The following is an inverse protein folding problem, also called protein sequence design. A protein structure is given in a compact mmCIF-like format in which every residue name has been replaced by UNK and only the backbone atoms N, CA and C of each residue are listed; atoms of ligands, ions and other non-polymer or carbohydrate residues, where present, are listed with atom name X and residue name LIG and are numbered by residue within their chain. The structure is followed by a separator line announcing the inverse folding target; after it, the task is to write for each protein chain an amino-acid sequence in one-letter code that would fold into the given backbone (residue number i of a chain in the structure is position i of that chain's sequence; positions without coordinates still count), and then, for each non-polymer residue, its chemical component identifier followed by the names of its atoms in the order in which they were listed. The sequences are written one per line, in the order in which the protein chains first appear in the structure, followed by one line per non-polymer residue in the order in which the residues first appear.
data_IF_583423963329
#
_entry.id   IF_583423963329
#
_cell.length_a   1.000
_cell.length_b   1.000
_cell.length_c   1.000
_cell.angle_alpha   90.00
_cell.angle_beta   90.00
_cell.angle_gamma   90.00
#
_symmetry.space_group_name_H-M   'P 1'
#
loop_
_entity.id
_entity.type
_entity.pdbx_description
1 polymer ?
#
# COMPACT_ATOMS: atom_id res chain seq x y z
N UNK A 1 -39.04 18.76 16.21
CA UNK A 1 -38.37 18.15 16.32
C UNK A 1 -37.83 17.10 14.90
N UNK A 2 -36.90 17.50 15.49
CA UNK A 2 -35.19 16.89 13.98
C UNK A 2 -34.67 15.43 14.35
N UNK A 3 -35.11 14.62 14.01
CA UNK A 3 -34.52 13.21 14.34
C UNK A 3 -33.29 13.32 13.45
N UNK A 4 -32.30 12.80 13.94
CA UNK A 4 -30.96 12.58 13.53
C UNK A 4 -30.35 11.01 13.68
N UNK A 5 -30.60 10.37 12.62
CA UNK A 5 -30.34 8.85 12.30
C UNK A 5 -28.42 8.92 12.18
N UNK A 6 -27.99 8.80 13.19
CA UNK A 6 -26.48 8.01 12.94
C UNK A 6 -26.15 7.22 12.19
N UNK A 7 -25.56 6.94 11.32
CA UNK A 7 -24.75 5.23 10.37
C UNK A 7 -23.33 5.39 10.49
N UNK A 8 -23.03 4.14 10.97
CA UNK A 8 -21.55 3.73 10.98
C UNK A 8 -22.00 2.33 9.73
N UNK A 9 -20.75 2.44 8.43
CA UNK A 9 -20.73 1.62 7.90
C UNK A 9 -19.49 1.22 7.52
N UNK A 10 -19.21 -0.50 7.11
CA UNK A 10 -17.89 -0.96 7.13
C UNK A 10 -17.95 -1.42 5.82
N UNK A 11 -17.05 -1.08 4.73
CA UNK A 11 -16.97 -2.39 3.73
C UNK A 11 -16.26 -3.66 4.27
N UNK A 12 -15.71 -4.09 2.87
CA UNK A 12 -15.47 -5.38 2.84
C UNK A 12 -13.95 -5.86 3.54
N UNK A 13 -13.11 -4.43 3.50
CA UNK A 13 -11.75 -4.49 3.84
C UNK A 13 -11.65 -4.91 5.54
N UNK A 14 -12.76 -4.70 6.39
CA UNK A 14 -13.00 -5.27 7.57
C UNK A 14 -13.08 -7.20 7.55
N UNK A 15 -13.26 -7.45 6.97
CA UNK A 15 -12.69 -8.74 6.58
C UNK A 15 -11.54 -9.42 6.86
N UNK A 16 -10.64 -8.39 6.18
CA UNK A 16 -8.95 -9.10 6.53
C UNK A 16 -8.94 -8.48 8.08
N UNK A 17 -9.31 -7.80 9.21
CA UNK A 17 -9.07 -7.64 10.44
C UNK A 17 -8.93 -9.44 11.16
N UNK A 18 -9.10 -10.67 10.33
CA UNK A 18 -8.93 -11.85 10.81
C UNK A 18 -7.48 -12.33 11.31
N UNK A 19 -7.32 -12.47 12.50
CA UNK A 19 -6.16 -13.40 12.66
C UNK A 19 -5.35 -13.96 11.50
N UNK A 20 -3.96 -13.77 11.32
CA UNK A 20 -3.00 -14.57 10.38
C UNK A 20 -2.96 -15.56 10.81
N UNK A 21 -3.06 -16.66 10.44
CA UNK A 21 -2.41 -18.22 10.78
C UNK A 21 -1.61 -18.65 9.65
N UNK A 22 -0.82 -17.93 8.81
CA UNK A 22 -0.01 -18.59 8.17
C UNK A 22 1.03 -18.75 8.81
N UNK A 23 1.97 -19.63 8.60
CA UNK A 23 3.13 -20.41 8.52
C UNK A 23 3.94 -19.58 7.58
N UNK A 24 4.83 -19.97 7.50
CA UNK A 24 6.18 -19.81 6.28
C UNK A 24 5.18 -19.14 5.34
N UNK A 25 5.66 -18.12 4.70
CA UNK A 25 4.29 -18.12 3.66
C UNK A 25 5.54 -17.61 2.42
N UNK A 26 5.62 -18.34 0.88
CA UNK A 26 6.74 -17.70 0.38
C UNK A 26 5.47 -17.59 -1.24
N UNK A 27 5.78 -16.42 -2.28
CA UNK A 27 5.09 -16.09 -2.81
C UNK A 27 5.36 -14.59 -3.27
N UNK A 28 4.63 -14.26 -5.30
CA UNK A 28 4.53 -13.26 -5.38
C UNK A 28 3.63 -11.99 -4.77
N UNK A 29 3.47 -11.11 -4.80
CA UNK A 29 2.53 -10.08 -4.34
C UNK A 29 1.26 -10.79 -4.61
N UNK A 30 0.56 -11.20 -6.42
CA UNK A 30 -0.50 -12.03 -6.47
C UNK A 30 -0.42 -12.96 -5.51
N UNK A 31 0.36 -13.76 -5.37
CA UNK A 31 -0.01 -14.96 -4.09
C UNK A 31 -0.14 -14.45 -3.25
N UNK A 32 0.37 -13.66 -2.00
CA UNK A 32 -0.14 -13.08 -1.18
C UNK A 32 -1.53 -12.55 -1.28
N UNK A 33 -1.90 -11.75 -1.96
CA UNK A 33 -3.21 -11.42 -2.46
C UNK A 33 -4.00 -12.56 -2.75
N UNK A 34 -3.65 -13.66 -3.08
CA UNK A 34 -4.75 -14.50 -3.34
C UNK A 34 -4.75 -15.19 -1.91
N UNK A 35 -3.84 -15.74 -1.24
CA UNK A 35 -3.62 -16.19 0.11
C UNK A 35 -5.02 -15.23 1.06
N UNK A 36 -5.01 -14.12 1.11
CA UNK A 36 -5.78 -13.36 1.68
C UNK A 36 -7.55 -13.04 1.12
N UNK A 37 -7.46 -13.24 -0.12
CA UNK A 37 -8.37 -13.38 -0.97
C UNK A 37 -9.54 -14.77 -0.36
N UNK A 38 -8.95 -15.83 -0.33
CA UNK A 38 -9.18 -17.28 -0.18
C UNK A 38 -9.40 -16.99 1.45
N UNK A 39 -8.70 -16.85 2.46
CA UNK A 39 -8.98 -17.36 3.73
C UNK A 39 -10.44 -16.02 4.29
N UNK A 40 -10.12 -14.84 3.78
CA UNK A 40 -11.13 -13.32 3.91
C UNK A 40 -12.61 -13.55 3.01
N UNK A 41 -12.75 -14.73 1.94
CA UNK A 41 -13.52 -14.94 1.46
C UNK A 41 -14.23 -13.29 0.39
N UNK A 42 -13.24 -12.54 0.18
CA UNK A 42 -12.83 -11.78 -0.35
C UNK A 42 -11.97 -12.00 -2.00
N UNK A 43 -12.97 -11.29 -3.26
CA UNK A 43 -12.94 -11.65 -4.17
C UNK A 43 -11.89 -11.35 -4.75
N UNK A 44 -10.79 -11.40 -5.56
CA UNK A 44 -9.62 -9.77 -6.26
C UNK A 44 -10.33 -9.73 -7.81
N UNK A 45 -10.15 -8.11 -7.71
CA UNK A 45 -10.31 -7.15 -8.79
C UNK A 45 -9.55 -7.72 -9.88
N UNK A 46 -7.88 -7.63 -9.38
CA UNK A 46 -7.33 -8.10 -11.05
C UNK A 46 -6.86 -9.30 -10.80
N UNK A 47 -6.03 -9.76 -11.97
CA UNK A 47 -5.59 -10.66 -12.60
C UNK A 47 -4.19 -10.79 -12.18
N UNK A 48 -3.68 -12.08 -12.24
CA UNK A 48 -2.29 -12.41 -11.63
C UNK A 48 -1.30 -11.86 -12.78
N UNK A 49 -1.42 -11.47 -13.76
CA UNK A 49 -0.93 -10.76 -14.91
C UNK A 49 -0.90 -9.75 -14.49
N UNK A 50 -1.66 -9.03 -14.34
CA UNK A 50 -2.33 -7.31 -14.02
C UNK A 50 -1.10 -7.05 -13.39
N UNK A 51 -0.89 -7.70 -12.15
CA UNK A 51 -0.92 -7.72 -10.49
C UNK A 51 1.34 -7.87 -10.97
N UNK A 52 1.35 -9.24 -11.75
CA UNK A 52 2.95 -9.48 -11.97
C UNK A 52 3.57 -8.57 -13.19
N UNK A 53 2.84 -7.77 -13.75
CA UNK A 53 3.11 -6.94 -14.88
C UNK A 53 3.65 -5.30 -14.00
N UNK A 54 3.28 -5.08 -12.62
CA UNK A 54 3.85 -4.35 -11.96
C UNK A 54 5.25 -4.23 -11.64
N UNK A 55 5.91 -3.52 -11.33
CA UNK A 55 7.68 -2.93 -10.72
C UNK A 55 6.96 -3.86 -9.24
N UNK A 56 8.34 -4.92 -9.27
CA UNK A 56 8.36 -5.73 -8.20
C UNK A 56 6.82 -6.86 -7.44
N UNK A 57 6.29 -6.97 -8.81
CA UNK A 57 4.64 -7.61 -9.02
C UNK A 57 5.41 -9.31 -9.03
N UNK A 58 6.29 -9.20 -9.86
CA UNK A 58 6.78 -10.93 -9.59
C UNK A 58 8.11 -11.13 -9.03
N UNK A 59 8.20 -10.35 -8.28
CA UNK A 59 9.47 -10.26 -7.17
C UNK A 59 8.67 -11.63 -6.07
N UNK A 60 9.02 -12.52 -5.67
CA UNK A 60 9.61 -13.43 -4.69
C UNK A 60 9.62 -12.96 -3.29
N UNK A 61 8.37 -12.65 -2.20
CA UNK A 61 8.05 -12.23 -1.12
C UNK A 61 7.97 -13.56 -0.38
N UNK A 62 8.82 -13.51 1.03
CA UNK A 62 8.61 -14.35 1.84
C UNK A 62 7.72 -13.83 3.13
N UNK A 63 7.01 -14.75 4.31
CA UNK A 63 7.05 -14.39 5.73
C UNK A 63 7.33 -15.18 5.92
N UNK A 64 8.30 -15.15 7.44
CA UNK A 64 9.25 -15.88 7.98
C UNK A 64 8.32 -15.49 9.45
N UNK A 65 8.31 -16.87 9.70
CA UNK A 65 7.76 -17.25 11.35
C UNK A 65 7.74 -16.09 12.29
N UNK A 66 8.97 -15.27 12.31
CA UNK A 66 9.19 -14.61 13.85
C UNK A 66 9.01 -13.05 12.96
N UNK A 67 7.73 -12.45 12.77
CA UNK A 67 7.37 -11.14 12.45
C UNK A 67 6.03 -10.25 13.35
N UNK A 68 5.71 -8.97 12.72
CA UNK A 68 4.96 -8.52 13.43
C UNK A 68 2.99 -8.69 12.58
N UNK A 69 2.95 -9.70 11.96
CA UNK A 69 1.96 -9.73 10.93
C UNK A 69 1.04 -10.58 11.76
N UNK A 70 0.36 -9.66 12.28
CA UNK A 70 -1.31 -10.12 13.08
C UNK A 70 -2.85 -10.62 12.45
N UNK A 71 -2.66 -10.02 11.58
CA UNK A 71 -4.05 -10.06 10.65
C UNK A 71 -3.56 -10.00 8.83
N UNK A 72 -4.87 -10.86 8.37
CA UNK A 72 -4.35 -10.72 6.60
C UNK A 72 -4.26 -9.28 6.18
N UNK A 73 -5.11 -8.38 6.94
CA UNK A 73 -4.88 -6.96 6.64
C UNK A 73 -2.93 -6.37 6.75
N UNK A 74 -2.45 -6.80 7.66
CA UNK A 74 -1.21 -6.29 7.91
C UNK A 74 -0.71 -6.90 6.48
N UNK A 75 -0.65 -8.44 6.17
CA UNK A 75 -0.10 -8.67 4.82
C UNK A 75 -0.43 -7.97 3.79
N UNK A 76 -1.25 -7.72 3.30
CA UNK A 76 -1.58 -6.40 2.38
C UNK A 76 -1.68 -5.41 2.28
N UNK A 77 -0.98 -4.41 3.70
CA UNK A 77 -0.53 -3.80 4.00
C UNK A 77 0.86 -3.64 3.57
N UNK A 78 1.63 -4.80 4.04
CA UNK A 78 3.31 -5.07 3.64
C UNK A 78 3.45 -5.52 2.24
N UNK A 79 2.65 -6.07 1.51
CA UNK A 79 2.29 -6.51 0.35
C UNK A 79 2.15 -5.09 -0.37
N UNK A 80 1.14 -3.92 -0.09
CA UNK A 80 0.88 -2.58 -1.22
C UNK A 80 2.00 -1.75 -1.26
N UNK A 81 3.05 -1.76 0.27
CA UNK A 81 4.19 -0.74 0.38
C UNK A 81 4.86 -1.57 -0.71
N UNK A 82 5.31 -2.65 -0.87
CA UNK A 82 6.31 -3.26 -2.19
C UNK A 82 5.76 -3.16 -3.56
N UNK A 83 4.80 -3.07 -3.92
CA UNK A 83 4.03 -2.85 -4.68
C UNK A 83 4.01 -0.59 -5.27
N UNK A 84 4.69 -0.31 -3.66
CA UNK A 84 3.90 1.40 -3.74
C UNK A 84 2.58 1.86 -3.96
N UNK A 85 1.99 1.34 -3.45
CA UNK A 85 0.81 1.31 -3.37
C UNK A 85 -0.32 1.34 -2.35
N UNK A 86 -1.58 1.25 -2.33
CA UNK A 86 -2.43 0.56 -1.31
C UNK A 86 -3.80 0.09 -1.89
N UNK A 87 -4.43 -1.06 -0.55
CA UNK A 87 -5.42 -1.73 -1.32
C UNK A 87 -6.74 -1.23 -1.00
N UNK A 88 -8.01 -1.39 -1.47
CA UNK A 88 -9.20 -1.10 -1.44
C UNK A 88 -10.22 -1.64 -1.59
N UNK A 89 -11.66 -1.56 -1.40
CA UNK A 89 -12.75 -2.29 -1.70
C UNK A 89 -13.37 -1.69 -2.80
N UNK A 90 -13.42 -1.70 -3.74
CA UNK A 90 -13.77 -1.49 -4.84
C UNK A 90 -15.38 -1.52 -5.17
N UNK A 91 -16.19 -0.78 -5.72
CA UNK A 91 -17.51 -0.42 -5.97
C UNK A 91 -18.79 -1.94 -5.96
N UNK A 92 -17.72 -2.78 -6.61
CA UNK A 92 -17.79 -4.47 -6.94
C UNK A 92 -17.84 -5.16 -5.70
N UNK A 93 -17.05 -4.22 -4.58
CA UNK A 93 -16.77 -5.58 -3.49
C UNK A 93 -15.87 -6.55 -3.36
N UNK A 94 -15.21 -6.16 -4.46
CA UNK A 94 -13.59 -6.97 -4.69
C UNK A 94 -12.39 -6.57 -4.22
N UNK A 95 -11.54 -6.99 -4.05
CA UNK A 95 -10.15 -6.32 -3.33
C UNK A 95 -9.16 -5.93 -4.49
N UNK A 96 -9.01 -4.49 -4.39
CA UNK A 96 -8.40 -3.99 -5.99
C UNK A 96 -6.88 -3.17 -5.08
N UNK A 97 -5.89 -3.80 -6.11
CA UNK A 97 -4.95 -2.76 -5.60
C UNK A 97 -4.68 -1.65 -6.75
N UNK A 98 -4.06 -0.50 -5.74
CA UNK A 98 -3.85 1.25 -6.77
C UNK A 98 -2.66 1.69 -6.51
N UNK A 99 -2.01 2.40 -7.28
CA UNK A 99 -1.29 3.34 -7.19
C UNK A 99 -1.81 4.80 -7.35
N UNK A 100 -1.06 5.84 -6.66
CA UNK A 100 -1.32 7.08 -7.09
C UNK A 100 -1.40 7.47 -8.77
N UNK A 101 -2.36 7.96 -9.31
CA UNK A 101 -2.15 8.32 -10.41
C UNK A 101 -2.19 9.73 -10.54
N UNK A 102 -2.07 10.07 -11.69
CA UNK A 102 -1.99 11.65 -12.24
C UNK A 102 -3.32 11.67 -13.09
N UNK A 103 -4.56 10.90 -13.74
CA UNK A 103 -5.51 10.78 -14.23
C UNK A 103 -6.87 11.47 -12.93
N UNK A 104 -7.45 12.31 -13.30
CA UNK A 104 -8.24 13.09 -12.13
C UNK A 104 -9.36 11.99 -12.31
N UNK A 105 -10.22 11.02 -11.06
CA UNK A 105 -11.24 10.47 -11.22
C UNK A 105 -12.26 11.48 -10.32
N UNK A 106 -12.20 12.46 -10.50
CA UNK A 106 -13.61 13.08 -9.91
C UNK A 106 -13.29 14.79 -10.03
N UNK A 107 -14.32 15.61 -10.60
CA UNK A 107 -13.96 16.96 -10.55
C UNK A 107 -14.89 17.23 -9.61
N UNK A 108 -14.37 18.26 -8.75
CA UNK A 108 -15.84 18.89 -7.27
C UNK A 108 -15.54 20.29 -7.56
N UNK A 109 -16.61 20.61 -8.32
CA UNK A 109 -16.97 22.46 -8.71
C UNK A 109 -17.05 22.55 -7.37
N UNK A 110 -16.97 24.19 -7.08
CA UNK A 110 -17.33 25.41 -6.14
C UNK A 110 -18.66 24.75 -5.93
N UNK A 111 -19.73 25.08 -6.82
CA UNK A 111 -21.28 25.04 -6.40
C UNK A 111 -21.64 23.67 -5.76
N UNK A 112 -20.51 22.62 -5.57
CA UNK A 112 -20.86 21.42 -5.11
C UNK A 112 -20.03 21.27 -3.78
N UNK A 113 -19.35 22.22 -3.01
CA UNK A 113 -18.46 22.11 -2.13
C UNK A 113 -19.18 23.07 -0.61
N UNK A 114 -19.46 22.74 0.41
CA UNK A 114 -19.79 23.63 1.54
C UNK A 114 -19.08 24.36 1.66
N UNK A 115 -17.99 23.60 2.34
CA UNK A 115 -16.67 23.98 3.00
C UNK A 115 -15.89 22.99 2.44
N UNK A 116 -14.57 23.91 2.37
CA UNK A 116 -13.11 22.83 2.17
C UNK A 116 -12.32 23.71 2.48
N UNK A 117 -10.85 22.94 2.91
CA UNK A 117 -9.69 23.41 2.95
C UNK A 117 -8.65 22.29 2.30
N UNK A 118 -7.53 23.43 2.31
CA UNK A 118 -5.93 22.56 1.61
C UNK A 118 -5.12 22.63 2.37
N UNK A 119 -4.80 21.56 2.83
CA UNK A 119 -3.02 21.80 3.21
C UNK A 119 -2.01 22.65 3.07
N UNK A 120 -1.06 23.07 4.16
CA UNK A 120 -0.48 23.98 3.92
C UNK A 120 0.91 23.41 3.02
N UNK A 121 0.87 21.77 2.52
CA UNK A 121 1.75 21.31 1.92
C UNK A 121 1.95 20.64 0.82
N UNK A 122 2.56 20.26 -0.22
CA UNK A 122 2.56 19.18 -1.09
C UNK A 122 3.09 18.20 -0.69
N UNK A 123 2.34 17.13 -0.63
CA UNK A 123 3.16 15.59 -0.67
C UNK A 123 4.07 14.66 -1.61
N UNK A 124 4.96 15.27 -1.65
CA UNK A 124 6.16 14.71 -2.52
C UNK A 124 6.73 14.09 -1.85
N UNK A 125 7.04 12.51 -2.76
CA UNK A 125 8.00 11.23 -1.87
C UNK A 125 9.01 11.46 -2.51
N UNK A 126 10.69 11.86 -2.03
CA UNK A 126 11.73 11.96 -2.94
C UNK A 126 12.44 10.74 -2.14
N UNK A 127 12.39 10.14 -0.97
CA UNK A 127 13.21 9.20 -0.54
C UNK A 127 12.27 7.78 0.10
N UNK A 128 13.01 6.76 0.16
CA UNK A 128 11.93 5.45 0.62
C UNK A 128 13.58 5.09 1.55
N UNK A 129 12.94 4.82 2.87
CA UNK A 129 14.02 4.23 3.90
C UNK A 129 13.44 2.84 4.17
N UNK A 130 14.12 1.56 4.41
CA UNK A 130 13.69 0.79 4.85
C UNK A 130 14.79 -0.34 5.80
N UNK A 131 14.40 -0.99 6.78
CA UNK A 131 15.44 -1.36 7.78
C UNK A 131 15.40 -2.83 7.53
N UNK A 132 16.97 -3.33 7.28
CA UNK A 132 17.39 -4.22 6.65
C UNK A 132 17.44 -5.61 7.92
N UNK A 133 16.91 -6.29 8.52
CA UNK A 133 17.56 -7.36 9.27
C UNK A 133 18.69 -8.00 9.14
N UNK A 134 18.68 -8.19 8.00
CA UNK A 134 20.49 -8.85 7.96
C UNK A 134 21.23 -8.42 8.40
N UNK A 135 21.47 -7.05 7.98
CA UNK A 135 22.42 -5.91 8.39
C UNK A 135 22.36 -4.75 9.76
N UNK A 136 21.11 -5.54 9.97
CA UNK A 136 20.49 -4.52 11.17
C UNK A 136 21.05 -2.95 11.06
N UNK A 137 21.09 -2.58 9.70
CA UNK A 137 20.99 -0.96 10.03
C UNK A 137 19.75 -0.62 8.81
N UNK A 138 19.46 0.92 8.19
CA UNK A 138 18.00 1.22 8.19
C UNK A 138 19.11 2.02 6.83
N UNK A 139 18.80 1.61 5.68
CA UNK A 139 19.00 1.62 4.39
C UNK A 139 18.22 3.11 3.55
N UNK A 140 18.98 3.79 2.94
CA UNK A 140 17.93 4.92 2.11
C UNK A 140 18.28 5.28 0.80
N UNK A 141 17.12 5.39 0.36
CA UNK A 141 17.30 5.43 -1.10
C UNK A 141 16.54 6.68 -2.13
N UNK A 142 17.50 7.27 -2.63
CA UNK A 142 16.64 8.92 -2.97
C UNK A 142 16.82 9.15 -4.51
N UNK A 143 16.02 10.02 -4.89
CA UNK A 143 16.09 10.86 -5.98
C UNK A 143 17.97 11.86 -5.77
N UNK A 144 18.08 11.99 -7.23
CA UNK A 144 19.06 12.95 -7.45
C UNK A 144 18.68 14.33 -6.37
N UNK A 145 17.74 14.95 -6.63
CA UNK A 145 17.17 16.04 -5.63
C UNK A 145 15.87 15.24 -4.71
N UNK A 146 16.97 15.81 -3.66
CA UNK A 146 16.29 14.90 -2.38
C UNK A 146 15.67 15.92 -1.56
N UNK A 147 14.66 16.85 -1.63
CA UNK A 147 13.80 17.43 -1.26
C UNK A 147 12.64 17.79 -0.35
N UNK A 148 12.26 16.41 -0.48
CA UNK A 148 10.95 16.10 0.01
C UNK A 148 10.52 15.42 0.92
N UNK A 149 9.51 14.48 0.65
CA UNK A 149 9.25 13.30 2.10
C UNK A 149 9.82 12.01 1.85
N UNK A 150 10.61 11.57 2.86
CA UNK A 150 10.83 10.25 3.11
C UNK A 150 10.01 9.22 3.36
N UNK A 151 9.76 8.17 2.35
CA UNK A 151 8.57 7.17 2.43
C UNK A 151 9.24 6.24 3.61
N UNK A 152 9.15 5.93 4.70
CA UNK A 152 10.12 4.80 5.87
C UNK A 152 8.48 3.47 6.16
N UNK A 153 9.43 2.69 5.71
CA UNK A 153 8.78 1.08 5.29
C UNK A 153 8.82 0.85 6.61
N UNK A 154 10.16 1.14 7.80
CA UNK A 154 10.72 0.78 8.54
C UNK A 154 11.11 -0.76 8.48
N UNK A 155 10.57 -1.66 9.66
CA UNK A 155 10.55 -3.14 9.08
C UNK A 155 9.63 -3.69 8.01
N UNK A 156 9.36 -3.85 7.16
CA UNK A 156 8.85 -4.31 6.00
C UNK A 156 8.97 -5.72 6.36
N UNK A 157 8.04 -6.70 6.60
CA UNK A 157 8.05 -8.47 6.79
C UNK A 157 8.58 -9.10 5.53
N UNK A 158 7.85 -8.46 4.31
CA UNK A 158 8.46 -9.54 3.22
C UNK A 158 9.36 -8.50 2.07
N UNK A 159 10.02 -7.59 3.18
CA UNK A 159 11.71 -7.17 2.61
C UNK A 159 12.38 -7.14 3.45
N UNK A 160 12.48 -7.78 4.85
CA UNK A 160 13.62 -7.36 5.41
C UNK A 160 15.01 -8.70 5.58
N UNK A 161 14.84 -9.58 4.64
CA UNK A 161 15.95 -10.49 3.80
C UNK A 161 16.43 -10.43 3.35
N UNK A 162 16.85 -9.73 2.51
CA UNK A 162 17.80 -9.31 0.81
C UNK A 162 19.17 -8.98 0.74
N UNK A 163 19.31 -9.62 -0.46
CA UNK A 163 20.70 -8.88 -0.68
C UNK A 163 20.75 -7.71 -1.09
N UNK A 164 21.82 -6.68 -0.34
CA UNK A 164 21.48 -5.26 -0.39
C UNK A 164 20.76 -4.63 -2.07
N UNK A 165 21.59 -5.42 -3.35
CA UNK A 165 21.49 -5.08 -4.66
C UNK A 165 20.07 -5.46 -5.02
N UNK A 166 19.30 -6.40 -4.19
CA UNK A 166 18.03 -6.64 -4.11
C UNK A 166 17.15 -5.52 -3.78
N UNK A 167 17.35 -5.44 -2.43
CA UNK A 167 16.47 -4.56 -1.71
C UNK A 167 17.12 -2.89 -2.33
N UNK A 168 17.97 -2.44 -2.83
CA UNK A 168 17.81 -1.50 -3.86
C UNK A 168 16.82 -1.67 -4.72
N UNK A 169 17.08 -2.35 -5.59
CA UNK A 169 16.08 -2.24 -7.06
C UNK A 169 14.51 -2.38 -6.29
N UNK A 170 14.09 -3.60 -5.25
CA UNK A 170 12.80 -3.00 -4.99
C UNK A 170 12.20 -1.72 -4.21
N UNK A 171 13.47 -0.98 -3.60
CA UNK A 171 13.14 -0.04 -2.70
C UNK A 171 13.17 1.59 -3.90
N UNK A 172 13.71 1.04 -5.09
CA UNK A 172 14.09 2.01 -6.40
C UNK A 172 12.74 1.82 -6.63
N UNK A 173 12.23 0.85 -7.14
CA UNK A 173 10.72 0.65 -7.77
C UNK A 173 9.74 1.39 -6.76
N UNK A 174 9.60 0.78 -5.55
CA UNK A 174 8.88 1.83 -4.25
C UNK A 174 8.77 3.32 -4.79
N UNK A 175 10.10 3.20 -4.56
CA UNK A 175 10.54 5.47 -4.59
C UNK A 175 9.81 5.99 -6.20
N UNK A 176 10.29 5.26 -6.90
CA UNK A 176 9.49 6.05 -8.72
C UNK A 176 7.95 5.50 -8.60
N UNK A 177 7.58 4.17 -8.13
CA UNK A 177 5.91 4.48 -7.97
C UNK A 177 5.75 5.71 -7.07
N UNK A 178 6.00 6.34 -6.18
CA UNK A 178 5.64 7.04 -5.00
C UNK A 178 5.77 8.18 -5.82
N UNK A 179 7.07 9.07 -6.20
CA UNK A 179 7.75 10.05 -6.64
C UNK A 179 6.63 10.70 -8.08
N UNK A 180 6.08 9.59 -8.78
CA UNK A 180 5.35 9.97 -10.04
C UNK A 180 4.44 11.32 -9.43
N UNK A 181 3.79 11.15 -8.59
CA UNK A 181 2.89 11.72 -8.13
C UNK A 181 2.85 12.77 -7.11
N UNK A 182 2.97 13.89 -6.89
CA UNK A 182 2.38 15.17 -6.45
C UNK A 182 1.02 15.61 -5.90
N UNK A 183 0.95 15.81 -4.46
CA UNK A 183 -0.78 15.93 -4.54
C UNK A 183 -0.56 16.89 -2.27
N UNK A 184 -1.60 17.76 -2.77
CA UNK A 184 -1.82 18.39 -1.89
C UNK A 184 -3.28 17.90 -1.36
N UNK A 185 -3.17 17.34 0.40
CA UNK A 185 -4.43 16.83 0.95
C UNK A 185 -5.46 17.98 1.02
N UNK A 186 -6.76 17.79 0.66
CA UNK A 186 -8.04 18.60 1.13
C UNK A 186 -9.26 17.79 1.86
N UNK A 187 -9.87 18.83 2.57
CA UNK A 187 -11.00 18.60 3.12
C UNK A 187 -12.16 19.20 2.58
N UNK A 188 -13.47 18.42 2.45
CA UNK A 188 -14.75 18.84 1.20
C UNK A 188 -16.23 18.28 2.01
N UNK A 189 -16.92 18.68 2.48
CA UNK A 189 -17.90 18.55 2.59
C UNK A 189 -18.74 18.26 1.20
#
# INVERSE_FOLDING_TARGET
TVHVLELKAYDRMLRFDRTFNGFETIGTAYGMMALCSTACGVELAQTQAEIEALPNGSELLSIYPENDIETYRDVLYFTAQVLGGFFCINRAGKLEFRQYGKTPVIEILQKHRFSSSFSDFVTRYTAVSSTNLRTQTAEYYALETDDGLTMNLGVNPLLQFGLEETRAELCGNILDALSKVNYVPFDSD
#
